data_IF_965602941810
#
_entry.id   IF_965602941810
#
_cell.length_a   1.000
_cell.length_b   1.000
_cell.length_c   1.000
_cell.angle_alpha   90.00
_cell.angle_beta   90.00
_cell.angle_gamma   90.00
#
_symmetry.space_group_name_H-M   'P 1'
#
loop_
_entity.id
_entity.type
_entity.pdbx_description
1 polymer ?
#
# COMPACT_ATOMS: atom_id res chain seq x y z
N UNK A 1 7.13 -0.97 -24.59
CA UNK A 1 5.91 -1.00 -23.37
C UNK A 1 5.70 0.16 -22.81
N UNK A 2 4.50 0.64 -22.82
CA UNK A 2 3.65 1.77 -22.31
C UNK A 2 3.66 1.74 -20.82
N UNK A 3 3.29 2.74 -20.12
CA UNK A 3 3.04 2.85 -18.78
C UNK A 3 1.73 2.28 -18.48
N UNK A 4 0.71 2.47 -19.05
CA UNK A 4 -0.43 1.93 -19.42
C UNK A 4 -0.72 0.06 -19.23
N UNK A 5 0.28 -0.69 -19.87
CA UNK A 5 0.45 -1.80 -19.95
C UNK A 5 1.02 -2.15 -19.18
N UNK A 6 2.13 -1.53 -17.55
CA UNK A 6 2.60 -1.96 -16.86
C UNK A 6 1.54 -1.60 -15.63
N UNK A 7 0.74 -0.42 -15.18
CA UNK A 7 -0.34 -1.28 -14.92
C UNK A 7 -1.55 -1.82 -14.94
N UNK A 8 -1.86 -2.23 -15.97
CA UNK A 8 -2.41 -3.64 -16.32
C UNK A 8 -1.73 -4.62 -15.73
N UNK A 9 -0.88 -5.09 -16.14
CA UNK A 9 0.16 -5.83 -15.47
C UNK A 9 0.33 -6.10 -13.97
N UNK A 10 0.25 -4.87 -13.01
CA UNK A 10 0.00 -5.13 -11.91
C UNK A 10 -1.50 -4.93 -11.66
N UNK A 11 -2.54 -4.54 -12.53
CA UNK A 11 -3.68 -4.88 -11.76
C UNK A 11 -4.05 -6.28 -12.39
N UNK A 12 -3.70 -7.17 -13.03
CA UNK A 12 -3.48 -8.68 -12.91
C UNK A 12 -2.63 -9.03 -11.73
N UNK A 13 -1.96 -8.78 -11.12
CA UNK A 13 -1.30 -8.81 -9.74
C UNK A 13 -2.41 -8.59 -8.54
N UNK A 14 -3.23 -7.97 -8.84
CA UNK A 14 -3.73 -7.16 -7.81
C UNK A 14 -5.05 -8.55 -7.63
N UNK A 15 -5.63 -9.06 -9.28
CA UNK A 15 -6.54 -10.40 -9.18
C UNK A 15 -5.97 -11.28 -8.43
N UNK A 16 -4.76 -11.74 -9.09
CA UNK A 16 -3.79 -12.54 -8.34
C UNK A 16 -3.72 -12.90 -6.69
N UNK A 17 -3.61 -11.62 -6.15
CA UNK A 17 -3.34 -11.65 -4.70
C UNK A 17 -5.08 -11.72 -3.96
N UNK A 18 -5.75 -11.03 -4.75
CA UNK A 18 -7.05 -11.29 -4.57
C UNK A 18 -8.08 -13.28 -4.26
N UNK A 19 -7.40 -13.12 -5.01
CA UNK A 19 -7.82 -14.87 -5.27
C UNK A 19 -6.66 -15.99 -4.25
N UNK A 20 -5.43 -15.26 -3.83
CA UNK A 20 -4.58 -15.88 -2.15
C UNK A 20 -5.46 -15.53 -1.30
N UNK A 21 -6.32 -14.16 -1.15
CA UNK A 21 -6.50 -13.61 -0.22
C UNK A 21 -8.38 -14.41 0.18
N UNK A 22 -8.39 -15.16 -0.73
CA UNK A 22 -10.15 -15.89 -0.46
C UNK A 22 -9.59 -17.46 0.05
N UNK A 23 -8.34 -17.44 -0.74
CA UNK A 23 -8.18 -18.97 -0.41
C UNK A 23 -8.13 -19.17 0.87
N UNK A 24 -7.21 -18.03 1.43
CA UNK A 24 -6.87 -17.88 2.89
C UNK A 24 -8.46 -17.54 3.95
N UNK A 25 -9.36 -16.70 3.39
CA UNK A 25 -10.48 -17.15 4.15
C UNK A 25 -11.40 -17.90 4.29
N UNK A 26 -10.98 -19.19 3.30
CA UNK A 26 -11.63 -20.54 2.60
C UNK A 26 -11.23 -21.37 3.84
N UNK A 27 -9.85 -20.91 4.30
CA UNK A 27 -9.26 -22.07 4.75
C UNK A 27 -10.06 -22.36 6.20
N UNK A 28 -10.66 -21.20 6.99
CA UNK A 28 -10.97 -21.28 8.53
C UNK A 28 -12.55 -21.86 8.15
N UNK A 29 -13.06 -21.95 7.12
CA UNK A 29 -14.40 -22.38 6.78
C UNK A 29 -14.60 -23.83 6.00
N UNK A 30 -13.57 -24.33 5.39
CA UNK A 30 -13.27 -25.61 4.92
C UNK A 30 -11.79 -25.96 4.61
N UNK A 31 -11.17 -27.12 5.50
CA UNK A 31 -10.07 -27.32 5.49
C UNK A 31 -9.45 -27.83 4.04
N UNK A 32 -8.56 -26.92 3.65
CA UNK A 32 -8.00 -27.40 1.94
C UNK A 32 -6.44 -27.85 1.96
N UNK A 33 -5.77 -28.70 3.27
CA UNK A 33 -5.41 -29.60 3.62
C UNK A 33 -3.58 -28.60 2.61
N UNK A 34 -3.45 -26.94 3.26
CA UNK A 34 -2.62 -26.07 2.43
C UNK A 34 -2.25 -25.88 3.89
N UNK A 35 -0.42 -25.48 3.62
CA UNK A 35 0.46 -24.93 4.42
C UNK A 35 0.05 -23.00 4.87
N UNK A 36 -1.13 -22.41 5.72
CA UNK A 36 -1.67 -21.20 5.57
C UNK A 36 -0.92 -20.32 5.94
N UNK A 37 0.46 -20.55 6.38
CA UNK A 37 1.73 -19.26 6.18
C UNK A 37 2.39 -19.11 5.57
N UNK A 38 2.12 -19.83 3.81
CA UNK A 38 2.79 -20.11 3.41
C UNK A 38 2.03 -19.31 2.03
N UNK A 39 0.75 -19.60 2.18
CA UNK A 39 0.15 -18.73 1.18
C UNK A 39 0.21 -17.27 1.63
N UNK A 40 -0.16 -17.30 3.36
CA UNK A 40 -0.11 -15.70 3.78
C UNK A 40 1.46 -15.01 3.27
N UNK A 41 2.36 -15.74 3.40
CA UNK A 41 3.42 -14.93 2.87
C UNK A 41 3.42 -14.88 1.27
N UNK A 42 3.22 -15.48 0.36
CA UNK A 42 2.09 -15.29 -1.01
C UNK A 42 1.86 -13.98 -1.02
N UNK A 43 0.41 -13.89 -0.62
CA UNK A 43 -0.51 -12.85 -0.49
C UNK A 43 -0.27 -11.83 -0.01
N UNK A 44 1.23 -11.49 0.89
CA UNK A 44 1.66 -10.34 1.24
C UNK A 44 2.63 -9.92 0.46
N UNK A 45 3.45 -10.61 -0.01
CA UNK A 45 4.71 -10.07 -0.53
C UNK A 45 4.34 -9.88 -1.85
N UNK A 46 3.13 -10.48 -3.05
CA UNK A 46 2.68 -10.34 -4.25
C UNK A 46 1.76 -9.18 -3.72
N UNK A 47 1.04 -8.66 -2.68
CA UNK A 47 0.41 -6.97 -2.21
C UNK A 47 1.01 -6.00 -2.83
N UNK A 48 2.40 -6.11 -1.95
CA UNK A 48 3.31 -5.33 -1.95
C UNK A 48 4.37 -4.77 -2.73
N UNK A 49 4.76 -5.82 -3.38
CA UNK A 49 5.52 -5.73 -4.74
C UNK A 49 5.32 -6.38 -6.03
N UNK A 50 4.10 -6.50 -6.10
CA UNK A 50 3.34 -6.83 -7.39
C UNK A 50 2.17 -5.72 -7.66
N UNK A 51 1.28 -5.90 -7.02
CA UNK A 51 0.14 -4.97 -7.24
C UNK A 51 0.76 -3.38 -6.94
N UNK A 52 0.98 -3.16 -5.81
CA UNK A 52 1.02 -1.37 -4.88
C UNK A 52 2.53 -0.96 -6.00
N UNK A 53 3.75 -1.77 -5.92
CA UNK A 53 5.00 -0.82 -5.92
C UNK A 53 5.28 -1.16 -7.34
N UNK A 54 4.21 -1.91 -8.16
CA UNK A 54 3.84 -1.81 -9.70
C UNK A 54 3.09 -1.13 -10.63
N UNK A 55 2.03 -0.59 -9.53
CA UNK A 55 1.43 0.30 -9.85
C UNK A 55 2.00 1.48 -9.40
N UNK A 56 2.69 1.78 -8.74
CA UNK A 56 3.08 2.86 -8.36
C UNK A 56 4.28 3.20 -9.30
N UNK A 57 5.37 2.49 -9.27
CA UNK A 57 6.47 2.53 -10.52
C UNK A 57 5.66 2.93 -12.37
N UNK A 58 4.09 2.35 -12.03
CA UNK A 58 4.09 2.34 -13.82
C UNK A 58 3.55 4.28 -13.79
N UNK A 59 2.69 4.81 -12.57
CA UNK A 59 2.36 5.91 -12.96
C UNK A 59 3.96 7.37 -12.81
N UNK A 60 4.84 6.69 -11.68
CA UNK A 60 5.88 7.32 -11.44
C UNK A 60 6.77 7.73 -13.26
N UNK A 61 6.82 6.16 -13.62
CA UNK A 61 7.37 6.30 -15.00
C UNK A 61 6.19 6.90 -15.98
N UNK A 62 5.05 7.37 -16.07
CA UNK A 62 4.19 7.61 -17.03
C UNK A 62 4.70 9.14 -16.71
N UNK A 63 4.81 9.55 -15.87
CA UNK A 63 5.25 11.19 -15.61
C UNK A 63 6.49 11.34 -15.70
N UNK A 64 7.57 11.04 -15.19
CA UNK A 64 8.76 11.34 -15.43
C UNK A 64 9.93 10.40 -16.02
N UNK A 65 9.78 9.17 -16.99
CA UNK A 65 9.87 8.58 -17.52
C UNK A 65 9.95 8.44 -19.10
N UNK A 66 8.36 8.57 -19.00
CA UNK A 66 8.28 9.20 -21.08
C UNK A 66 9.08 8.56 -21.80
N UNK A 67 9.24 8.76 -22.87
CA UNK A 67 10.30 8.47 -24.14
C UNK A 67 11.26 7.78 -23.43
N UNK A 68 11.98 7.76 -22.02
CA UNK A 68 12.81 6.22 -21.39
C UNK A 68 12.16 5.23 -21.30
N UNK A 69 10.79 4.89 -21.38
CA UNK A 69 10.53 3.58 -21.23
C UNK A 69 10.63 2.64 -21.92
N UNK A 70 11.02 3.25 -23.41
CA UNK A 70 11.76 2.49 -24.85
C UNK A 70 12.77 1.70 -24.78
N UNK A 71 13.98 2.36 -24.17
CA UNK A 71 14.91 1.85 -23.41
C UNK A 71 15.14 0.35 -23.08
N UNK A 72 16.36 0.25 -23.60
CA UNK A 72 16.54 -1.52 -23.63
C UNK A 72 16.88 -2.16 -22.23
N UNK A 73 17.23 -1.23 -21.62
CA UNK A 73 17.78 -0.88 -20.30
C UNK A 73 16.60 -0.72 -19.18
N UNK A 74 15.54 -0.10 -19.64
CA UNK A 74 14.64 0.39 -18.65
C UNK A 74 13.58 -1.42 -18.81
N UNK A 75 13.13 -1.53 -20.08
CA UNK A 75 12.80 -3.04 -20.74
C UNK A 75 13.15 -3.96 -19.53
N UNK A 76 14.37 -4.17 -19.74
CA UNK A 76 15.04 -5.01 -18.95
C UNK A 76 14.56 -5.01 -17.47
N UNK A 77 14.80 -4.03 -16.77
CA UNK A 77 14.48 -3.47 -15.25
C UNK A 77 13.28 -4.02 -14.97
N UNK A 78 12.08 -3.55 -15.90
CA UNK A 78 10.92 -3.81 -15.43
C UNK A 78 10.48 -5.62 -15.34
N UNK A 79 10.95 -6.35 -15.92
CA UNK A 79 10.98 -7.43 -16.62
C UNK A 79 11.43 -8.44 -15.54
N UNK A 80 12.49 -8.01 -15.47
CA UNK A 80 13.15 -8.17 -14.26
C UNK A 80 12.97 -8.54 -12.86
N UNK A 81 12.42 -7.09 -12.65
CA UNK A 81 11.66 -7.14 -11.40
C UNK A 81 10.24 -7.91 -11.18
N UNK A 82 9.02 -7.52 -12.51
CA UNK A 82 7.90 -8.39 -12.86
C UNK A 82 8.48 -10.15 -12.58
N UNK A 83 9.15 -10.75 -13.11
CA UNK A 83 9.50 -12.12 -13.11
C UNK A 83 10.11 -12.96 -11.82
N UNK A 84 10.39 -11.78 -10.93
CA UNK A 84 11.03 -12.32 -9.35
C UNK A 84 9.84 -11.94 -8.99
N UNK A 85 8.76 -11.06 -9.03
CA UNK A 85 7.37 -11.17 -8.41
C UNK A 85 6.06 -12.47 -8.55
N UNK A 86 6.60 -12.95 -10.25
CA UNK A 86 5.42 -14.24 -10.56
C UNK A 86 6.74 -15.29 -9.77
N UNK A 87 8.07 -15.55 -9.62
CA UNK A 87 8.80 -16.13 -8.43
C UNK A 87 8.08 -16.32 -7.46
N UNK A 88 7.79 -15.64 -6.38
CA UNK A 88 7.20 -15.38 -5.41
C UNK A 88 6.06 -16.14 -5.39
N UNK A 89 5.14 -15.80 -6.38
CA UNK A 89 3.81 -15.83 -6.41
C UNK A 89 3.44 -17.03 -6.33
N UNK A 90 4.73 -17.97 -7.09
CA UNK A 90 4.48 -19.34 -6.75
C UNK A 90 5.28 -20.02 -6.30
N UNK A 91 6.45 -19.98 -6.04
CA UNK A 91 7.53 -20.02 -4.88
C UNK A 91 6.86 -20.60 -3.29
N UNK A 92 6.59 -19.51 -2.79
CA UNK A 92 5.92 -19.32 -1.49
C UNK A 92 4.80 -19.80 -1.11
N UNK A 93 3.61 -20.28 -1.43
CA UNK A 93 2.73 -21.11 -1.77
C UNK A 93 3.16 -22.88 -1.54
N UNK A 94 4.73 -23.11 -1.91
CA UNK A 94 4.69 -24.27 -2.35
C UNK A 94 6.32 -24.69 -1.13
N UNK A 95 6.84 -23.66 -0.85
CA UNK A 95 8.03 -23.75 0.40
C UNK A 95 7.86 -23.21 1.48
N UNK A 96 7.19 -22.15 1.61
CA UNK A 96 7.49 -20.95 2.64
C UNK A 96 9.12 -20.34 2.09
N UNK A 97 9.35 -19.78 3.62
CA UNK A 97 10.76 -18.99 3.07
C UNK A 97 11.71 -19.59 3.10
N UNK A 98 11.95 -20.49 1.74
CA UNK A 98 12.95 -21.68 1.26
C UNK A 98 13.91 -20.74 0.13
N UNK A 99 14.57 -21.43 0.02
CA UNK A 99 15.55 -21.07 -0.88
C UNK A 99 15.46 -20.18 -1.92
N UNK A 100 14.32 -20.65 -3.08
CA UNK A 100 13.69 -19.87 -4.55
C UNK A 100 13.00 -18.79 -3.45
N UNK A 101 12.07 -18.68 -3.14
CA UNK A 101 11.48 -17.60 -2.28
C UNK A 101 11.72 -16.22 -1.78
N UNK A 102 13.50 -16.79 -0.73
CA UNK A 102 14.33 -16.05 -0.42
C UNK A 102 15.07 -15.17 -2.06
N UNK A 103 15.48 -16.27 -3.06
CA UNK A 103 16.02 -15.86 -4.15
C UNK A 103 15.25 -14.34 -4.76
N UNK A 104 13.81 -15.22 -5.07
CA UNK A 104 13.04 -14.26 -6.10
C UNK A 104 12.99 -12.72 -5.23
N UNK A 105 12.78 -12.90 -3.89
CA UNK A 105 12.59 -11.86 -3.11
C UNK A 105 13.90 -10.49 -3.01
N UNK A 106 15.19 -11.29 -3.06
CA UNK A 106 16.37 -10.70 -3.27
C UNK A 106 16.71 -10.31 -4.46
N UNK A 107 16.22 -11.08 -5.72
CA UNK A 107 16.47 -10.12 -7.07
C UNK A 107 15.46 -9.39 -7.40
N UNK A 108 14.04 -9.26 -6.63
CA UNK A 108 13.56 -8.16 -6.78
C UNK A 108 13.87 -6.65 -6.16
N UNK A 109 14.76 -6.48 -5.10
CA UNK A 109 15.33 -5.60 -4.20
C UNK A 109 16.59 -5.20 -4.97
N UNK A 110 17.29 -5.89 -5.90
CA UNK A 110 18.09 -5.49 -6.77
C UNK A 110 17.48 -4.89 -8.11
N UNK A 111 16.36 -5.08 -8.35
CA UNK A 111 15.41 -4.68 -9.47
C UNK A 111 15.06 -3.39 -8.97
N UNK A 112 14.51 -3.25 -7.70
CA UNK A 112 14.45 -1.82 -7.59
C UNK A 112 15.56 -0.77 -7.17
N UNK A 113 16.82 -1.68 -6.91
CA UNK A 113 17.67 -0.55 -6.75
C UNK A 113 18.07 0.12 -8.15
N UNK A 114 18.21 -0.58 -9.36
CA UNK A 114 18.65 -0.64 -10.43
C UNK A 114 17.35 0.45 -11.08
N UNK A 115 16.17 -0.08 -11.16
CA UNK A 115 15.07 1.14 -11.29
C UNK A 115 15.03 2.67 -10.43
N UNK A 116 15.50 2.76 -9.43
CA UNK A 116 15.74 3.81 -8.43
C UNK A 116 16.99 4.52 -9.06
N UNK A 117 18.02 3.77 -9.51
CA UNK A 117 19.47 4.15 -10.51
C UNK A 117 18.75 4.56 -11.46
N UNK A 118 18.13 4.14 -12.23
CA UNK A 118 17.49 4.66 -14.01
C UNK A 118 16.78 5.88 -13.76
N UNK A 119 16.06 5.68 -12.80
CA UNK A 119 15.01 7.00 -12.43
C UNK A 119 15.69 8.23 -11.91
N UNK A 120 16.62 8.24 -11.28
CA UNK A 120 16.81 9.44 -11.24
C UNK A 120 18.24 10.05 -11.95
N UNK A 121 19.20 8.95 -13.11
CA UNK A 121 19.82 9.17 -14.64
C UNK A 121 19.49 9.97 -15.51
N UNK A 122 17.70 9.39 -15.06
CA UNK A 122 16.80 9.58 -16.70
C UNK A 122 15.41 10.01 -16.61
N UNK A 123 15.62 10.44 -15.45
CA UNK A 123 13.77 11.58 -15.06
C UNK A 123 14.14 12.34 -15.82
N UNK A 124 13.10 13.13 -16.33
CA UNK A 124 12.40 14.59 -17.00
C UNK A 124 11.09 14.47 -16.09
N UNK A 125 10.59 16.10 -16.98
CA UNK A 125 10.02 17.01 -16.20
C UNK A 125 9.68 17.04 -14.37
N UNK A 126 10.59 17.02 -13.72
CA UNK A 126 10.90 17.31 -11.98
C UNK A 126 10.51 18.89 -11.97
N UNK A 127 11.05 19.50 -12.79
CA UNK A 127 10.41 21.43 -12.84
C UNK A 127 9.40 21.24 -13.38
N UNK A 128 8.71 20.55 -13.97
CA UNK A 128 7.10 21.17 -13.81
C UNK A 128 6.48 20.54 -12.90
N UNK A 129 6.40 19.56 -12.26
CA UNK A 129 5.77 18.77 -11.16
C UNK A 129 6.96 18.87 -10.17
N UNK A 130 6.75 19.88 -9.10
CA UNK A 130 8.12 20.30 -8.32
C UNK A 130 7.27 19.72 -7.18
N UNK A 131 6.31 19.59 -6.70
CA UNK A 131 5.76 18.93 -5.36
C UNK A 131 5.15 17.37 -5.57
N UNK A 132 4.40 16.97 -7.09
CA UNK A 132 4.78 15.66 -7.33
C UNK A 132 6.49 14.95 -7.24
N UNK A 133 7.29 15.38 -7.31
CA UNK A 133 8.70 15.31 -7.62
C UNK A 133 9.44 14.73 -6.34
N UNK A 134 8.83 15.97 -5.35
CA UNK A 134 9.60 15.93 -4.18
C UNK A 134 9.27 14.67 -3.21
N UNK A 135 7.84 14.67 -3.28
CA UNK A 135 6.96 13.53 -2.50
C UNK A 135 7.56 12.18 -3.22
N UNK A 136 7.59 11.46 -4.62
CA UNK A 136 8.04 10.64 -5.43
C UNK A 136 9.65 10.50 -4.73
N UNK A 137 10.35 11.39 -5.01
CA UNK A 137 11.95 11.18 -4.18
C UNK A 137 12.18 10.49 -3.12
N UNK A 138 11.13 11.41 -2.30
CA UNK A 138 11.55 11.12 -0.76
C UNK A 138 10.91 9.46 -0.80
N UNK A 139 9.79 8.89 -1.30
CA UNK A 139 9.11 7.74 -1.08
C UNK A 139 9.97 6.59 -1.62
N UNK A 140 10.71 6.76 -2.98
CA UNK A 140 11.73 6.18 -3.52
C UNK A 140 12.70 5.93 -2.46
N UNK A 141 13.66 7.02 -1.58
CA UNK A 141 14.81 6.97 -1.08
C UNK A 141 13.94 5.94 -0.06
N UNK A 142 12.53 6.02 0.86
CA UNK A 142 12.25 5.15 1.92
C UNK A 142 12.21 4.24 1.56
N UNK A 143 11.74 3.92 0.09
CA UNK A 143 11.31 2.34 -0.26
C UNK A 143 12.93 1.84 -0.34
N UNK A 144 13.90 2.11 -0.83
CA UNK A 144 15.02 2.04 -0.18
C UNK A 144 15.80 1.74 1.38
N UNK A 145 15.49 2.72 2.34
CA UNK A 145 15.58 2.23 3.55
C UNK A 145 15.12 0.99 3.89
N UNK A 146 13.46 1.00 3.47
CA UNK A 146 12.58 -0.39 3.96
C UNK A 146 13.08 -1.84 3.43
N UNK A 147 14.02 -1.30 2.28
CA UNK A 147 14.47 -2.83 1.77
C UNK A 147 15.83 -2.96 2.53
N UNK A 148 16.48 -2.06 3.71
CA UNK A 148 17.78 -3.06 4.69
C UNK A 148 17.18 -4.03 5.60
N UNK A 149 16.05 -3.98 5.92
CA UNK A 149 15.27 -4.81 6.90
C UNK A 149 15.32 -6.42 5.86
N UNK A 150 15.04 -6.75 4.97
CA UNK A 150 14.91 -8.07 4.45
C UNK A 150 16.98 -8.77 4.49
N UNK A 151 17.53 -7.57 4.34
CA UNK A 151 19.06 -8.01 4.55
C UNK A 151 19.26 -8.33 6.06
N UNK A 152 18.87 -7.45 6.86
CA UNK A 152 19.41 -6.80 8.42
C UNK A 152 18.62 -8.79 8.53
N UNK A 153 17.22 -8.66 8.66
CA UNK A 153 16.33 -10.19 8.87
C UNK A 153 17.63 -11.76 8.64
N UNK A 154 18.50 -11.90 7.89
CA UNK A 154 18.92 -12.93 7.75
C UNK A 154 20.19 -12.55 8.77
N UNK A 155 20.85 -11.61 8.59
CA UNK A 155 21.28 -11.54 9.93
C UNK A 155 21.23 -11.83 11.04
N UNK A 156 19.97 -11.44 12.09
CA UNK A 156 19.27 -11.08 13.09
C UNK A 156 18.68 -12.47 13.26
N UNK A 157 18.55 -14.00 12.48
CA UNK A 157 17.80 -15.05 12.77
C UNK A 157 19.15 -15.87 12.76
N UNK A 158 20.44 -15.86 12.08
CA UNK A 158 21.26 -16.53 12.05
C UNK A 158 21.97 -15.68 13.09
N UNK A 159 22.16 -15.05 14.01
CA UNK A 159 22.89 -14.21 14.97
C UNK A 159 21.96 -14.41 16.53
N UNK A 160 20.60 -13.85 16.40
CA UNK A 160 19.97 -13.86 17.13
C UNK A 160 18.46 -14.97 17.78
N UNK A 161 18.31 -15.60 16.50
CA UNK A 161 17.36 -16.30 16.51
C UNK A 161 15.60 -15.29 16.21
N UNK A 162 15.20 -16.24 15.60
CA UNK A 162 13.49 -15.91 15.37
C UNK A 162 12.78 -15.57 16.90
N UNK A 163 13.30 -16.03 17.51
CA UNK A 163 12.42 -15.51 19.42
C UNK A 163 13.25 -14.18 19.99
N UNK A 164 13.99 -13.52 19.43
CA UNK A 164 14.24 -12.19 19.53
C UNK A 164 13.83 -11.49 19.17
N UNK A 165 12.97 -10.05 19.99
CA UNK A 165 12.52 -9.09 20.03
C UNK A 165 12.87 -8.02 18.36
N UNK A 166 14.06 -8.42 18.06
CA UNK A 166 14.73 -7.89 16.73
C UNK A 166 14.09 -8.17 15.69
N UNK A 167 13.85 -9.48 15.60
CA UNK A 167 13.50 -10.11 14.35
C UNK A 167 11.92 -9.27 14.34
N UNK A 168 11.23 -9.34 14.92
CA UNK A 168 9.85 -8.51 14.97
C UNK A 168 9.62 -7.54 14.69
N UNK A 169 10.82 -6.22 15.23
CA UNK A 169 11.18 -4.94 14.94
C UNK A 169 11.60 -5.05 13.71
N UNK A 170 12.67 -5.86 13.33
CA UNK A 170 12.95 -5.86 11.82
C UNK A 170 11.90 -5.62 10.79
N UNK A 171 10.74 -6.78 11.25
CA UNK A 171 9.67 -6.98 10.06
C UNK A 171 8.61 -5.90 10.05
N UNK A 172 8.85 -5.74 11.07
CA UNK A 172 8.01 -4.12 11.74
C UNK A 172 8.63 -2.89 10.73
N UNK A 173 9.59 -3.14 10.69
CA UNK A 173 10.44 -1.48 10.37
C UNK A 173 10.41 -1.76 8.66
N UNK A 174 10.21 -3.13 8.30
CA UNK A 174 9.83 -3.57 6.45
C UNK A 174 8.77 -2.80 6.08
N UNK A 175 7.41 -3.17 6.61
CA UNK A 175 6.39 -3.32 7.00
C UNK A 175 6.00 -1.51 7.07
N UNK A 176 6.17 -1.07 7.54
CA UNK A 176 6.05 0.80 8.31
C UNK A 176 6.64 1.72 7.12
N UNK A 177 8.49 1.22 6.84
CA UNK A 177 8.78 2.29 5.74
C UNK A 177 8.22 1.82 4.69
N UNK A 178 7.29 0.63 4.40
CA UNK A 178 6.69 0.77 2.80
C UNK A 178 5.35 1.03 3.14
N UNK A 179 4.47 1.04 3.99
CA UNK A 179 3.17 1.47 3.78
C UNK A 179 3.25 3.03 4.15
N UNK A 180 4.05 3.76 5.12
CA UNK A 180 3.70 5.00 5.54
C UNK A 180 4.97 5.71 5.18
N UNK A 181 5.64 5.44 4.65
CA UNK A 181 7.18 5.73 3.87
C UNK A 181 6.87 5.73 2.02
N UNK A 182 7.22 4.46 1.81
CA UNK A 182 7.02 4.62 0.18
C UNK A 182 5.45 4.75 -0.33
N UNK A 183 4.41 4.11 0.07
CA UNK A 183 3.50 4.01 -0.68
C UNK A 183 2.74 5.55 -0.30
N UNK A 184 2.55 5.68 1.36
CA UNK A 184 2.27 7.10 1.82
C UNK A 184 2.82 8.37 0.58
N UNK A 185 4.10 8.02 0.44
CA UNK A 185 4.65 9.42 -0.09
C UNK A 185 4.59 9.01 -1.41
N UNK A 186 4.32 8.60 -2.21
CA UNK A 186 4.04 8.39 -3.78
C UNK A 186 2.45 8.76 -3.71
N UNK A 187 1.37 7.88 -2.74
CA UNK A 187 0.15 8.58 -3.09
C UNK A 187 -0.02 9.85 -2.87
N UNK A 188 0.74 10.93 -1.98
CA UNK A 188 0.63 12.27 -1.89
C UNK A 188 0.85 13.33 -2.81
N UNK A 189 2.52 12.90 -3.65
CA UNK A 189 2.85 13.33 -4.69
C UNK A 189 2.16 12.60 -5.75
N UNK A 190 1.47 11.72 -6.05
CA UNK A 190 0.30 11.68 -7.39
C UNK A 190 -0.79 12.05 -6.93
N UNK A 191 -1.01 12.42 -5.63
CA UNK A 191 -2.16 13.27 -5.58
C UNK A 191 -2.03 14.64 -5.38
N UNK A 192 -1.15 15.12 -5.42
CA UNK A 192 -0.75 16.71 -6.21
C UNK A 192 -0.47 16.81 -7.41
N UNK A 193 -0.22 15.45 -8.24
CA UNK A 193 -0.04 15.75 -9.31
C UNK A 193 -1.43 15.83 -10.16
N UNK A 194 -2.22 15.33 -9.58
CA UNK A 194 -3.78 15.84 -9.82
C UNK A 194 -4.25 17.56 -10.62
N UNK A 195 -3.40 17.96 -9.43
CA UNK A 195 -3.49 19.49 -9.19
C UNK A 195 -2.44 19.98 -10.23
N UNK A 196 -0.95 19.58 -9.92
CA UNK A 196 0.07 20.29 -10.88
C UNK A 196 -0.44 19.99 -12.24
N UNK A 197 -0.66 18.83 -12.92
CA UNK A 197 -0.75 18.53 -14.14
C UNK A 197 -1.58 19.85 -15.18
N UNK A 198 -2.90 20.41 -14.03
CA UNK A 198 -3.55 21.61 -14.28
C UNK A 198 -2.98 22.95 -14.49
N UNK A 199 -1.33 22.90 -14.27
CA UNK A 199 -0.26 24.22 -13.87
C UNK A 199 -1.46 24.76 -12.53
N UNK A 200 -1.29 24.23 -11.87
CA UNK A 200 -1.97 24.72 -10.37
C UNK A 200 -0.51 25.17 -9.80
N UNK A 201 0.11 25.89 -9.42
CA UNK A 201 1.00 26.58 -8.20
C UNK A 201 0.64 25.99 -6.60
N UNK A 202 1.29 24.86 -6.32
CA UNK A 202 0.69 24.92 -5.19
C UNK A 202 1.57 25.51 -3.78
N UNK A 203 0.95 26.14 -3.03
CA UNK A 203 1.46 26.86 -2.21
C UNK A 203 2.91 26.36 -1.19
N UNK A 204 4.32 26.68 -1.88
CA UNK A 204 5.33 26.35 -1.30
C UNK A 204 5.41 26.04 -0.12
N UNK A 205 5.06 26.77 1.33
CA UNK A 205 5.17 26.80 2.42
C UNK A 205 4.03 25.41 2.72
N UNK A 206 2.72 24.87 2.14
CA UNK A 206 2.11 24.34 2.47
C UNK A 206 2.68 23.02 2.38
N UNK A 207 3.11 23.00 0.86
CA UNK A 207 3.96 21.55 0.78
C UNK A 207 4.84 21.48 1.22
N UNK A 208 5.82 22.56 1.81
CA UNK A 208 6.92 22.17 2.62
C UNK A 208 6.33 21.69 4.06
N UNK A 209 5.50 22.04 4.55
CA UNK A 209 4.81 21.59 5.78
C UNK A 209 4.13 20.44 5.67
N UNK A 210 3.49 19.91 4.66
CA UNK A 210 3.00 18.60 4.45
C UNK A 210 4.24 17.49 4.25
N UNK A 211 4.87 17.75 4.00
CA UNK A 211 6.35 17.34 3.58
C UNK A 211 7.34 16.62 4.47
N UNK A 212 7.72 17.81 5.67
CA UNK A 212 8.42 17.71 7.08
C UNK A 212 7.43 16.54 7.66
N UNK A 213 5.81 17.34 8.02
CA UNK A 213 5.14 16.20 8.96
C UNK A 213 5.11 14.89 8.85
N UNK A 214 5.04 14.40 7.19
CA UNK A 214 5.01 13.25 6.48
C UNK A 214 6.42 12.64 7.28
N UNK A 215 7.63 13.19 6.92
CA UNK A 215 8.74 12.69 7.16
C UNK A 215 8.69 12.35 9.03
N UNK A 216 8.52 13.52 9.94
CA UNK A 216 8.25 13.31 11.17
C UNK A 216 7.70 11.96 11.62
N UNK A 217 6.10 12.32 10.94
CA UNK A 217 5.71 11.10 11.06
C UNK A 217 5.72 9.82 10.85
N UNK A 218 6.26 9.64 9.47
CA UNK A 218 7.31 8.27 9.16
C UNK A 218 8.84 7.65 9.93
N UNK A 219 9.25 9.00 10.62
CA UNK A 219 10.48 8.42 11.00
C UNK A 219 10.46 8.21 12.96
N UNK A 220 9.84 8.94 13.47
CA UNK A 220 9.06 8.88 14.77
C UNK A 220 7.51 7.97 14.91
N UNK A 221 6.77 7.87 13.93
CA UNK A 221 5.80 7.28 14.33
C UNK A 221 5.87 5.38 14.41
N UNK A 222 7.55 5.40 13.93
CA UNK A 222 7.92 3.83 13.64
C UNK A 222 8.10 3.23 14.98
N UNK A 223 8.13 4.51 16.47
CA UNK A 223 8.50 3.71 17.25
C UNK A 223 6.75 3.19 17.76
N UNK A 224 5.60 3.20 17.44
CA UNK A 224 4.44 3.12 18.08
C UNK A 224 4.35 1.13 17.64
N UNK A 225 5.11 0.71 16.48
CA UNK A 225 5.43 -0.81 16.21
C UNK A 225 6.61 -1.28 17.05
N UNK A 226 6.97 -0.80 17.97
CA UNK A 226 7.94 -1.29 19.29
C UNK A 226 7.57 -1.55 20.82
N UNK A 227 6.17 -0.52 21.06
CA UNK A 227 6.01 -0.23 22.56
C UNK A 227 5.25 -1.72 22.92
N UNK A 228 4.91 -2.49 21.99
CA UNK A 228 4.63 -4.29 22.59
C UNK A 228 6.02 -4.26 23.28
N UNK A 229 7.28 -4.80 23.71
CA UNK A 229 8.47 -4.63 24.01
C UNK A 229 8.50 -4.05 24.86
N UNK A 230 7.70 -2.96 25.47
CA UNK A 230 8.02 -1.99 26.87
C UNK A 230 9.38 -1.62 26.68
N UNK A 231 9.77 -0.94 25.57
CA UNK A 231 11.01 -0.23 25.26
C UNK A 231 11.59 1.12 26.24
N UNK A 232 10.00 1.77 26.80
CA UNK A 232 10.05 2.98 28.08
C UNK A 232 9.65 3.94 26.85
N UNK A 233 9.11 4.61 28.43
CA UNK A 233 8.37 5.99 28.12
C UNK A 233 8.96 6.78 26.69
N UNK A 234 10.55 7.20 26.53
CA UNK A 234 10.77 7.57 25.35
C UNK A 234 10.21 7.47 24.19
N UNK A 235 10.14 5.88 24.03
CA UNK A 235 9.56 5.28 22.72
C UNK A 235 8.46 6.13 22.75
N UNK A 236 7.11 5.88 23.44
CA UNK A 236 5.63 6.48 23.91
C UNK A 236 6.18 7.43 22.94
N UNK A 237 6.96 8.49 23.61
CA UNK A 237 6.78 10.13 22.99
C UNK A 237 7.35 10.27 21.96
N UNK A 238 8.20 9.64 21.15
CA UNK A 238 8.39 9.53 19.76
C UNK A 238 7.19 8.96 19.31
N UNK A 239 7.22 7.89 19.80
CA UNK A 239 5.49 7.78 18.89
C UNK A 239 4.52 8.14 18.69
N UNK A 240 4.36 9.30 19.58
CA UNK A 240 3.23 10.30 20.05
C UNK A 240 3.29 11.21 18.94
N UNK A 241 4.85 11.50 18.83
CA UNK A 241 5.05 13.13 17.89
C UNK A 241 4.86 12.45 16.47
N UNK A 242 5.08 10.99 16.54
CA UNK A 242 4.75 10.89 14.88
C UNK A 242 3.46 10.74 14.58
N UNK A 243 2.46 10.40 15.20
CA UNK A 243 1.46 10.19 15.42
C UNK A 243 0.45 11.33 14.93
N UNK A 244 0.84 12.45 16.11
CA UNK A 244 0.38 13.80 15.54
C UNK A 244 0.70 14.59 14.80
N UNK A 245 2.41 14.16 14.16
CA UNK A 245 2.36 14.95 12.96
C UNK A 245 1.40 13.86 11.84
N UNK A 246 1.28 12.87 11.73
CA UNK A 246 0.28 12.55 11.19
C UNK A 246 -1.07 13.10 10.45
N UNK A 247 -1.42 13.58 11.76
CA UNK A 247 -2.77 14.10 11.84
C UNK A 247 -2.85 15.50 11.71
N UNK A 248 -1.45 16.05 11.85
CA UNK A 248 -0.81 17.54 11.27
C UNK A 248 -0.60 17.38 9.21
N UNK A 249 0.02 16.30 9.30
CA UNK A 249 -0.05 15.74 7.65
C UNK A 249 -1.12 15.61 6.99
N UNK A 250 -2.05 15.12 7.40
CA UNK A 250 -3.50 14.91 6.82
C UNK A 250 -4.57 16.37 6.75
N UNK A 251 -4.39 17.11 7.93
CA UNK A 251 -5.06 18.45 7.73
C UNK A 251 -4.36 19.36 6.82
N UNK A 252 -3.19 19.13 6.88
CA UNK A 252 -2.42 20.32 5.67
C UNK A 252 -2.61 19.97 4.43
N UNK A 253 -2.77 18.39 4.08
CA UNK A 253 -3.07 18.01 2.34
C UNK A 253 -4.63 18.25 2.77
N UNK A 254 -5.23 17.95 3.14
CA UNK A 254 -6.57 18.33 3.30
C UNK A 254 -7.25 20.08 2.97
N UNK A 255 -6.35 21.14 3.54
CA UNK A 255 -6.56 22.24 3.15
C UNK A 255 -5.71 22.83 1.78
N UNK A 256 -4.93 21.82 1.50
CA UNK A 256 -4.47 22.36 -0.18
C UNK A 256 -5.34 21.95 -0.81
N UNK A 257 -6.21 20.40 -0.47
CA UNK A 257 -7.40 19.92 -1.65
C UNK A 257 -8.64 21.28 -1.69
N UNK A 258 -8.91 21.11 -0.15
CA UNK A 258 -10.30 21.91 0.12
C UNK A 258 -10.32 23.52 -0.71
N UNK A 259 -8.48 23.83 -0.92
CA UNK A 259 -8.87 25.42 -1.66
C UNK A 259 -9.22 25.15 -3.04
N UNK A 260 -8.60 23.58 -3.94
CA UNK A 260 -9.22 23.47 -5.34
C UNK A 260 -10.72 22.39 -4.96
N UNK A 261 -11.26 22.20 -4.13
CA UNK A 261 -12.82 21.35 -4.29
C UNK A 261 -13.53 21.85 -5.32
N UNK A 262 -13.72 22.89 -5.49
CA UNK A 262 -15.36 23.41 -6.68
C UNK A 262 -14.02 22.81 -7.94
N UNK A 263 -13.20 23.24 -8.52
CA UNK A 263 -12.68 22.48 -9.13
C UNK A 263 -12.18 21.02 -9.57
N UNK A 264 -12.10 20.85 -8.74
CA UNK A 264 -11.65 19.17 -8.37
C UNK A 264 -13.29 18.40 -9.33
N UNK A 265 -14.50 19.17 -8.81
CA UNK A 265 -15.40 18.83 -9.35
C UNK A 265 -15.75 18.79 -10.35
N UNK A 266 -15.04 19.57 -11.04
CA UNK A 266 -15.22 19.95 -12.93
C UNK A 266 -14.40 18.87 -13.17
N UNK A 267 -13.37 18.79 -12.79
CA UNK A 267 -12.25 18.21 -13.62
C UNK A 267 -11.67 16.26 -13.35
N UNK A 268 -12.23 15.78 -12.45
CA UNK A 268 -12.61 14.41 -12.66
C UNK A 268 -14.32 14.25 -12.36
N UNK A 269 -14.39 12.46 -13.03
CA UNK A 269 -15.67 12.23 -12.70
C UNK A 269 -16.07 12.10 -11.57
N UNK A 270 -17.59 12.33 -11.45
CA UNK A 270 -17.88 12.17 -10.33
C UNK A 270 -17.22 10.78 -9.50
N UNK A 271 -17.61 9.79 -10.10
CA UNK A 271 -17.16 8.37 -9.19
C UNK A 271 -15.13 8.92 -8.74
N UNK A 272 -14.83 9.01 -9.27
CA UNK A 272 -13.28 10.03 -8.90
C UNK A 272 -13.54 10.89 -7.56
N UNK A 273 -14.28 11.76 -7.76
CA UNK A 273 -14.60 12.80 -6.76
C UNK A 273 -15.26 11.85 -5.18
N UNK A 274 -16.04 10.96 -5.37
CA UNK A 274 -16.66 10.49 -4.32
C UNK A 274 -15.47 9.47 -3.67
N UNK A 275 -14.83 8.95 -4.95
CA UNK A 275 -14.06 7.68 -4.17
C UNK A 275 -12.77 9.02 -3.51
N UNK A 276 -12.49 9.72 -3.91
CA UNK A 276 -11.40 10.71 -3.68
C UNK A 276 -11.37 10.90 -1.93
N UNK A 277 -12.82 11.43 -1.97
CA UNK A 277 -14.01 11.84 -0.47
C UNK A 277 -13.59 10.70 0.70
N UNK A 278 -13.88 9.18 -0.08
CA UNK A 278 -13.48 8.09 0.73
C UNK A 278 -12.00 7.85 1.25
N UNK A 279 -11.38 8.25 0.39
CA UNK A 279 -10.15 7.57 0.11
C UNK A 279 -9.36 8.88 1.58
N UNK A 280 -9.83 10.40 1.58
CA UNK A 280 -9.46 11.09 2.38
C UNK A 280 -10.28 11.02 3.94
N UNK A 281 -11.13 10.19 3.66
CA UNK A 281 -11.87 10.10 5.22
C UNK A 281 -11.57 8.59 5.80
N UNK A 282 -10.82 7.87 4.92
CA UNK A 282 -10.18 6.31 5.39
C UNK A 282 -8.42 6.82 5.63
N UNK A 283 -8.16 7.61 5.54
CA UNK A 283 -6.76 8.28 5.37
C UNK A 283 -6.88 9.41 7.27
N UNK A 284 -8.25 9.94 7.22
CA UNK A 284 -8.11 10.94 8.59
C UNK A 284 -8.44 9.62 9.78
N UNK A 285 -9.12 8.42 9.68
CA UNK A 285 -9.56 7.08 10.47
C UNK A 285 -7.96 6.40 10.63
N UNK A 286 -6.86 6.37 9.57
CA UNK A 286 -5.88 5.91 9.84
C UNK A 286 -5.03 6.32 10.29
N UNK A 287 -5.15 7.97 10.33
CA UNK A 287 -4.08 9.21 11.10
C UNK A 287 -4.62 8.70 12.78
N UNK A 288 -6.16 8.44 13.02
CA UNK A 288 -6.36 8.39 14.43
C UNK A 288 -5.80 7.18 15.31
N UNK A 289 -5.96 6.01 13.91
CA UNK A 289 -5.44 4.55 14.72
C UNK A 289 -4.32 4.70 15.12
N UNK A 290 -3.57 5.36 14.03
CA UNK A 290 -1.74 5.59 14.24
C UNK A 290 -1.30 6.24 15.82
N UNK A 291 -2.09 7.58 15.92
CA UNK A 291 -1.90 8.46 16.84
C UNK A 291 -2.18 7.56 18.49
N UNK A 292 -3.91 6.88 18.14
CA UNK A 292 -3.57 5.79 19.14
C UNK A 292 -2.96 4.85 19.75
N UNK A 293 -2.29 3.98 18.38
CA UNK A 293 -1.63 3.04 18.95
C UNK A 293 -0.03 3.44 19.23
N UNK A 294 -0.36 5.13 19.72
CA UNK A 294 1.37 5.83 20.19
C UNK A 294 0.95 5.42 21.96
N UNK A 295 0.00 5.28 22.45
CA UNK A 295 -0.86 4.59 23.85
C UNK A 295 0.01 3.36 24.04
N UNK A 296 0.45 3.02 25.20
CA UNK A 296 1.01 1.78 25.41
C UNK A 296 -0.30 0.70 25.34
N UNK A 297 -1.63 1.18 26.08
CA UNK A 297 -3.14 0.22 26.39
C UNK A 297 -3.24 -0.24 24.64
N UNK A 298 -3.49 0.64 23.68
CA UNK A 298 -3.67 0.09 22.62
C UNK A 298 -2.88 -0.14 21.79
N UNK A 299 -1.04 -0.25 21.55
CA UNK A 299 0.09 -0.90 21.03
C UNK A 299 -0.09 -2.15 21.98
N UNK A 300 -0.32 -2.66 23.13
CA UNK A 300 -0.28 -3.66 23.96
C UNK A 300 -1.68 -4.92 23.48
N UNK A 301 -3.01 -4.11 23.20
CA UNK A 301 -3.87 -4.41 22.44
C UNK A 301 -3.94 -4.92 21.37
N UNK A 302 -3.33 -4.42 20.06
CA UNK A 302 -3.45 -4.59 18.49
C UNK A 302 -2.42 -5.88 18.58
N UNK A 303 -1.25 -5.88 19.66
CA UNK A 303 -0.79 -6.36 19.12
C UNK A 303 -1.03 -8.01 19.55
N UNK A 304 -1.67 -7.76 20.88
CA UNK A 304 -2.64 -9.17 21.13
C UNK A 304 -3.77 -9.58 20.69
N UNK A 305 -4.28 -8.61 19.91
CA UNK A 305 -5.70 -9.10 18.99
C UNK A 305 -4.88 -9.06 17.45
N UNK A 306 -4.78 -9.90 16.98
CA UNK A 306 -4.34 -9.79 15.38
C UNK A 306 -5.27 -9.35 14.41
N UNK A 307 -6.46 -9.72 14.64
CA UNK A 307 -7.76 -8.91 13.66
C UNK A 307 -7.28 -7.12 13.81
N UNK A 308 -7.36 -6.79 14.70
CA UNK A 308 -7.03 -5.36 14.41
C UNK A 308 -5.75 -4.85 13.60
N UNK A 309 -4.48 -5.67 13.57
CA UNK A 309 -3.55 -5.40 12.69
C UNK A 309 -3.87 -6.39 11.16
N UNK A 310 -5.06 -7.07 11.03
CA UNK A 310 -5.12 -7.48 9.67
C UNK A 310 -5.73 -6.10 9.26
N UNK A 311 -6.88 -5.22 9.85
CA UNK A 311 -7.81 -4.69 9.50
C UNK A 311 -6.95 -3.45 9.48
N UNK A 312 -6.23 -3.05 10.40
CA UNK A 312 -5.60 -1.56 9.95
C UNK A 312 -4.52 -1.68 8.29
N UNK A 313 -4.22 -3.65 8.09
CA UNK A 313 -3.30 -3.36 6.96
C UNK A 313 -4.33 -2.32 5.67
N UNK A 314 -5.39 -3.99 5.40
CA UNK A 314 -6.48 -3.82 5.00
C UNK A 314 -6.81 -2.08 4.70
N UNK A 315 -7.16 -1.59 5.76
CA UNK A 315 -7.87 -0.52 5.58
C UNK A 315 -6.68 0.56 4.81
N UNK A 316 -5.72 0.50 5.19
CA UNK A 316 -4.76 1.35 4.20
C UNK A 316 -4.49 0.94 2.89
N UNK A 317 -4.36 -0.37 2.58
CA UNK A 317 -3.86 -1.06 0.93
C UNK A 317 -5.34 -0.89 0.22
N UNK A 318 -6.28 -1.21 0.45
CA UNK A 318 -7.73 -1.24 0.03
C UNK A 318 -8.48 -0.35 0.53
N UNK A 319 -8.46 0.71 1.43
CA UNK A 319 -9.21 1.92 1.70
C UNK A 319 -8.69 3.45 1.10
N UNK A 320 -7.34 3.07 1.13
CA UNK A 320 -6.65 3.96 0.71
C UNK A 320 -5.91 4.06 -0.99
N UNK A 321 -4.55 2.51 -0.84
CA UNK A 321 -3.94 3.07 -1.82
C UNK A 321 -4.86 2.46 -2.85
N UNK A 322 -5.30 1.42 -2.84
CA UNK A 322 -6.16 0.79 -4.33
C UNK A 322 -7.05 1.41 -4.57
N UNK A 323 -7.99 2.34 -4.02
CA UNK A 323 -8.96 3.49 -4.75
C UNK A 323 -8.31 4.26 -5.22
N UNK A 324 -7.44 4.79 -4.35
CA UNK A 324 -6.91 6.16 -5.19
C UNK A 324 -6.02 5.74 -6.33
N UNK A 325 -4.99 4.53 -6.54
CA UNK A 325 -4.80 4.23 -7.93
C UNK A 325 -5.70 3.77 -8.67
N UNK A 326 -6.66 3.19 -8.80
CA UNK A 326 -7.90 3.07 -9.22
C UNK A 326 -8.49 4.08 -10.04
N UNK A 327 -8.91 5.26 -9.21
CA UNK A 327 -9.55 6.66 -9.91
C UNK A 327 -8.44 7.17 -10.83
N UNK A 328 -7.22 7.18 -10.38
CA UNK A 328 -5.83 8.10 -10.84
C UNK A 328 -5.70 7.22 -12.40
N UNK A 329 -5.64 5.64 -12.24
CA UNK A 329 -5.56 5.17 -13.72
C UNK A 329 -6.66 5.23 -14.57
N UNK A 330 -8.12 5.79 -13.85
CA UNK A 330 -9.16 6.19 -14.65
C UNK A 330 -8.90 7.53 -15.38
N UNK A 331 -8.44 8.43 -14.64
CA UNK A 331 -8.28 9.66 -15.03
C UNK A 331 -7.35 10.32 -15.67
N UNK A 332 -6.71 9.11 -16.17
CA UNK A 332 -4.99 8.78 -16.99
C UNK A 332 -5.50 8.57 -18.35
N UNK A 333 -6.76 7.68 -18.37
CA UNK A 333 -7.47 7.06 -19.87
C UNK A 333 -6.26 5.08 -19.65
N UNK A 334 -5.56 5.23 -18.08
CA UNK A 334 -5.05 4.00 -18.12
C UNK A 334 -6.20 2.77 -18.33
N UNK A 335 -7.42 3.10 -17.53
CA UNK A 335 -8.79 2.05 -17.52
C UNK A 335 -9.71 2.73 -17.50
N UNK A 336 -10.96 1.65 -18.36
CA UNK A 336 -12.04 2.34 -18.01
C UNK A 336 -13.00 1.79 -17.10
N UNK A 337 -12.33 1.98 -15.85
CA UNK A 337 -13.32 1.86 -14.37
C UNK A 337 -14.77 2.45 -14.44
N UNK A 338 -15.88 0.73 -14.36
CA UNK A 338 -17.39 0.62 -14.48
C UNK A 338 -17.53 1.21 -12.62
N UNK A 339 -18.34 2.25 -12.65
CA UNK A 339 -19.32 2.14 -11.13
C UNK A 339 -19.22 1.60 -10.64
N UNK A 340 -20.29 0.09 -11.02
CA UNK A 340 -20.55 -1.15 -10.67
C UNK A 340 -19.87 -1.85 -10.03
N UNK A 341 -18.57 -2.34 -10.72
CA UNK A 341 -17.64 -3.08 -10.71
C UNK A 341 -16.75 -2.70 -9.12
N UNK A 342 -16.53 -1.18 -9.12
CA UNK A 342 -16.21 -0.47 -8.13
C UNK A 342 -16.90 -0.33 -6.81
N UNK A 343 -18.30 -0.49 -7.08
CA UNK A 343 -19.08 -0.42 -5.61
C UNK A 343 -19.10 -1.63 -5.33
N UNK A 344 -18.95 -2.62 -5.75
CA UNK A 344 -19.46 -4.16 -5.93
C UNK A 344 -17.83 -4.40 -5.10
N UNK A 345 -16.75 -3.93 -5.51
CA UNK A 345 -15.11 -4.13 -4.43
C UNK A 345 -15.56 -3.21 -3.10
N UNK A 346 -15.53 -2.01 -3.24
CA UNK A 346 -15.62 -1.14 -2.16
C UNK A 346 -16.50 -1.75 -1.33
N UNK A 347 -17.73 -1.98 -1.83
CA UNK A 347 -18.76 -2.73 -0.43
C UNK A 347 -18.41 -4.12 0.25
N UNK A 348 -17.61 -5.28 -0.81
CA UNK A 348 -16.82 -5.61 0.07
C UNK A 348 -16.21 -5.40 0.96
N UNK A 349 -15.13 -5.15 0.19
CA UNK A 349 -13.76 -4.32 1.35
C UNK A 349 -14.57 -3.89 2.58
N UNK A 350 -15.41 -2.83 2.34
CA UNK A 350 -16.27 -2.35 3.71
C UNK A 350 -16.66 -3.21 4.57
N UNK A 351 -17.54 -4.18 3.87
CA UNK A 351 -18.16 -5.02 5.00
C UNK A 351 -16.97 -6.49 5.86
N UNK A 352 -15.78 -6.65 4.89
CA UNK A 352 -14.57 -7.51 5.54
C UNK A 352 -14.18 -6.81 6.72
N UNK A 353 -13.94 -5.55 6.25
CA UNK A 353 -13.10 -4.48 7.36
C UNK A 353 -14.42 -4.51 8.64
N UNK A 354 -15.53 -3.84 8.44
CA UNK A 354 -16.15 -3.77 9.70
C UNK A 354 -16.47 -5.60 10.44
N UNK A 355 -16.59 -6.17 9.84
CA UNK A 355 -16.50 -7.83 10.43
C UNK A 355 -15.31 -8.24 11.21
N UNK A 356 -13.86 -7.80 10.25
CA UNK A 356 -12.51 -7.77 11.50
C UNK A 356 -12.24 -7.07 12.18
N UNK A 357 -12.97 -5.45 12.62
CA UNK A 357 -13.10 -5.05 13.91
C UNK A 357 -13.85 -5.39 14.78
N UNK A 358 -15.09 -5.46 14.51
CA UNK A 358 -15.86 -5.99 15.24
C UNK A 358 -15.74 -7.37 15.92
N UNK A 359 -15.32 -8.48 15.27
CA UNK A 359 -14.54 -9.52 15.81
C UNK A 359 -13.54 -9.19 16.72
N UNK A 360 -12.23 -8.51 16.36
CA UNK A 360 -11.77 -7.48 17.27
C UNK A 360 -12.17 -6.96 18.41
N UNK A 361 -12.79 -6.28 18.24
CA UNK A 361 -13.94 -5.53 19.53
C UNK A 361 -14.57 -6.53 20.40
N UNK A 362 -15.05 -7.77 20.09
CA UNK A 362 -15.75 -8.74 20.93
C UNK A 362 -14.68 -9.44 21.49
N UNK A 363 -13.78 -9.65 21.10
CA UNK A 363 -12.24 -10.28 21.67
C UNK A 363 -11.74 -9.59 22.52
N UNK A 364 -11.63 -8.17 22.43
CA UNK A 364 -11.67 -7.20 23.05
C UNK A 364 -12.41 -7.15 24.94
N UNK A 365 -13.73 -7.05 24.17
CA UNK A 365 -14.61 -7.22 25.71
C UNK A 365 -15.21 -8.56 25.92
N UNK A 366 -14.35 -9.36 25.79
CA UNK A 366 -15.06 -10.95 26.03
C UNK A 366 -16.32 -11.02 25.52
N UNK A 367 -16.67 -10.34 24.60
CA UNK A 367 -18.51 -11.00 24.02
C UNK A 367 -18.03 -12.13 23.17
N UNK A 368 -18.80 -12.96 23.53
CA UNK A 368 -18.93 -14.19 23.29
C UNK A 368 -19.35 -14.39 21.45
N UNK A 369 -18.41 -14.85 20.46
CA UNK A 369 -18.99 -14.38 18.89
C UNK A 369 -18.51 -15.80 18.56
N UNK A 370 -19.33 -16.07 17.76
CA UNK A 370 -19.50 -17.60 16.92
C UNK A 370 -18.43 -17.39 15.38
N UNK A 371 -17.48 -18.18 16.20
CA UNK A 371 -15.95 -18.06 14.94
C UNK A 371 -16.68 -18.75 13.70
N UNK A 372 -17.70 -19.69 13.75
CA UNK A 372 -18.12 -20.50 12.31
C UNK A 372 -19.04 -19.00 11.28
N UNK A 373 -19.50 -18.61 12.15
CA UNK A 373 -20.52 -17.25 11.51
C UNK A 373 -19.99 -16.28 11.25
N UNK A 374 -18.40 -15.65 11.80
CA UNK A 374 -17.42 -14.93 11.41
C UNK A 374 -16.76 -15.12 9.94
N UNK A 375 -16.44 -16.09 10.02
CA UNK A 375 -15.35 -16.77 8.91
C UNK A 375 -16.15 -17.14 8.18
N UNK A 376 -17.82 -17.40 8.40
CA UNK A 376 -18.14 -17.64 7.22
C UNK A 376 -19.19 -16.65 6.42
N UNK A 377 -19.42 -15.35 7.20
CA UNK A 377 -19.69 -13.76 6.39
C UNK A 377 -17.92 -13.43 5.63
N UNK A 378 -16.88 -13.26 6.74
CA UNK A 378 -15.77 -12.84 5.93
C UNK A 378 -15.37 -13.29 4.89
N UNK A 379 -15.41 -14.42 4.54
CA UNK A 379 -15.11 -15.50 3.39
C UNK A 379 -16.26 -14.76 2.22
N UNK A 380 -17.88 -14.84 2.11
CA UNK A 380 -18.84 -14.51 1.17
C UNK A 380 -18.26 -13.16 0.98
N UNK A 381 -17.90 -12.14 1.97
CA UNK A 381 -17.68 -10.58 1.39
C UNK A 381 -16.16 -10.40 0.96
N UNK A 382 -15.37 -11.21 0.87
CA UNK A 382 -14.36 -11.26 0.28
C UNK A 382 -14.47 -11.87 -0.56
N UNK A 383 -15.46 -12.82 -1.39
CA UNK A 383 -15.71 -13.27 -2.26
C UNK A 383 -16.49 -12.37 -3.32
N UNK A 384 -17.71 -11.69 -2.58
CA UNK A 384 -17.87 -10.50 -2.67
C UNK A 384 -17.28 -9.53 -3.81
N UNK A 385 -16.10 -9.24 -2.72
CA UNK A 385 -15.13 -8.01 -3.61
C UNK A 385 -13.57 -9.07 -4.24
N UNK A 386 -13.69 -9.87 -4.27
CA UNK A 386 -13.52 -10.52 -5.10
C UNK A 386 -13.94 -10.41 -6.51
N UNK A 387 -15.33 -10.79 -6.68
CA UNK A 387 -16.15 -10.44 -8.22
C UNK A 387 -16.13 -8.89 -8.48
N UNK A 388 -15.64 -7.55 -7.48
CA UNK A 388 -16.05 -6.44 -8.06
C UNK A 388 -14.10 -6.59 -8.90
N UNK A 389 -13.17 -6.50 -8.24
CA UNK A 389 -11.60 -6.82 -8.64
C UNK A 389 -12.50 -7.67 -10.05
N UNK A 390 -12.45 -8.54 -10.11
CA UNK A 390 -12.73 -9.33 -11.32
C UNK A 390 -13.80 -8.63 -12.56
N UNK A 391 -14.35 -7.80 -12.49
CA UNK A 391 -15.13 -6.91 -12.96
C UNK A 391 -14.04 -5.40 -13.90
N UNK A 392 -13.63 -5.30 -12.67
CA UNK A 392 -12.32 -4.04 -12.74
C UNK A 392 -10.91 -4.37 -14.03
N UNK A 393 -10.36 -5.75 -13.30
CA UNK A 393 -9.71 -6.46 -14.69
C UNK A 393 -10.00 -6.64 -16.08
N UNK A 394 -11.30 -7.49 -15.82
CA UNK A 394 -11.62 -7.66 -17.07
C UNK A 394 -12.17 -6.41 -17.85
N UNK A 395 -12.39 -5.07 -17.17
CA UNK A 395 -13.25 -3.94 -17.72
C UNK A 395 -12.08 -3.04 -19.53
N UNK A 396 -12.16 -3.50 -20.64
CA UNK A 396 -10.90 -3.01 -21.89
C UNK A 396 -11.24 -1.77 -21.59
N UNK A 397 -10.44 -1.40 -21.59
CA UNK A 397 -9.71 0.36 -21.62
C UNK A 397 -10.42 0.27 -23.35
N UNK A 398 -11.02 1.53 -23.58
CA UNK A 398 -11.10 1.90 -25.25
C UNK A 398 -10.00 2.18 -25.55
N UNK A 399 -9.84 1.24 -26.44
CA UNK A 399 -8.42 2.00 -27.65
C UNK A 399 -9.17 2.85 -28.33
N UNK A 400 -8.94 3.82 -27.67
CA UNK A 400 -8.95 5.81 -28.99
C UNK A 400 -8.18 4.85 -30.12
N UNK A 401 -9.27 4.63 -31.38
CA UNK A 401 -8.62 4.16 -32.41
C UNK A 401 -7.68 5.53 -32.70
N UNK A 402 -7.06 5.33 -33.45
CA UNK A 402 -5.93 6.26 -33.96
C UNK A 402 -6.83 7.19 -35.17
N UNK A 403 -6.94 8.24 -34.56
CA UNK A 403 -7.46 9.27 -35.61
C UNK A 403 -6.22 10.26 -35.98
#
# INVERSE_FOLDING_TARGET
>A
MTARQQFIIALYFFMAIALLGLILRLVPVSPLGIEYSNFLHAHSHVAFLGWLHGAFISFISYIFLRDKLQSKLYKFIYWFTIINVVGMYFSFPLQGYKFFSILFLSLFLVGTYLFLYYFFKNKTDDAKYPATYRFVKAGLWLQFLSSLSPWSLGIIISKLGKESPFYKFDIFYYLHFQYNGWFLFATTGLALYLLEKRNIRLPETQVKRLYYLLLIAVFFGYFSNTLWAKPGFIFNLLALIGGAAEIGAFFTLLLIFKRYYKYLQHWISALSYGVLNAVFFTFMLKAVLQFMGSFQYYADLSYQIRDFIIGYLHLIMLGIFTPFLLILAKELDFISLSKKAFLIFYSGFLLTETLLFMRAIFNWFKIPADATVFNGLIFAFTLWMFMGITMITGGKGKEKGKS
#
